data_IF_516052499332
#
_entry.id   IF_516052499332
#
_cell.length_a   1.000
_cell.length_b   1.000
_cell.length_c   1.000
_cell.angle_alpha   90.00
_cell.angle_beta   90.00
_cell.angle_gamma   90.00
#
_symmetry.space_group_name_H-M   'P 1'
#
loop_
_entity.id
_entity.type
_entity.pdbx_description
1 polymer ?
#
# COMPACT_ATOMS: atom_id res chain seq x y z
N UNK A 1 -18.71 -7.67 9.34
CA UNK A 1 -19.09 -7.50 7.70
C UNK A 1 -17.96 -6.88 6.47
N UNK A 2 -17.09 -8.14 5.93
CA UNK A 2 -16.58 -7.65 5.21
C UNK A 2 -17.42 -6.98 3.67
N UNK A 3 -17.31 -5.79 3.62
CA UNK A 3 -18.05 -5.34 2.28
C UNK A 3 -17.47 -5.65 0.63
N UNK A 4 -17.84 -6.41 0.31
CA UNK A 4 -17.43 -7.52 -1.28
C UNK A 4 -17.40 -6.00 -2.06
N UNK A 5 -16.33 -6.45 -2.47
CA UNK A 5 -16.02 -5.39 -3.64
C UNK A 5 -16.96 -5.03 -5.04
N UNK A 6 -17.28 -3.71 -5.17
CA UNK A 6 -18.14 -3.47 -6.25
C UNK A 6 -17.49 -3.82 -7.51
N UNK A 7 -16.36 -4.14 -7.89
CA UNK A 7 -15.66 -4.43 -8.85
C UNK A 7 -14.42 -5.54 -8.73
N UNK A 8 -14.61 -6.13 -9.42
CA UNK A 8 -13.73 -7.43 -9.76
C UNK A 8 -12.14 -6.78 -9.92
N UNK A 9 -11.36 -7.29 -8.94
CA UNK A 9 -9.98 -6.60 -8.68
C UNK A 9 -9.47 -6.08 -9.92
N UNK A 10 -9.10 -5.13 -10.19
CA UNK A 10 -7.63 -4.69 -11.61
C UNK A 10 -6.82 -5.59 -11.68
N UNK A 11 -5.90 -6.69 -10.82
CA UNK A 11 -5.20 -7.03 -10.90
C UNK A 11 -4.60 -6.81 -9.32
N UNK A 12 -3.13 -6.78 -8.52
CA UNK A 12 -2.82 -6.18 -7.99
C UNK A 12 -1.66 -4.69 -7.88
N UNK A 13 -1.55 -4.15 -6.65
CA UNK A 13 -0.64 -3.06 -6.72
C UNK A 13 0.37 -3.33 -5.67
N UNK A 14 1.47 -3.36 -5.53
CA UNK A 14 2.60 -3.25 -4.40
C UNK A 14 3.39 -1.81 -4.65
N UNK A 15 4.38 -2.00 -3.99
CA UNK A 15 5.29 -0.73 -3.95
C UNK A 15 6.86 -1.26 -3.48
N UNK A 16 7.82 -0.65 -3.94
CA UNK A 16 8.78 -0.91 -3.49
C UNK A 16 8.92 0.29 -1.95
N UNK A 17 9.08 -0.63 -1.04
CA UNK A 17 9.12 -0.75 -0.05
C UNK A 17 10.01 0.14 0.83
N UNK A 18 10.20 1.25 1.52
CA UNK A 18 11.56 1.64 2.34
C UNK A 18 11.76 0.53 3.37
N UNK A 19 12.37 -0.95 3.26
CA UNK A 19 12.26 -1.93 3.80
C UNK A 19 13.43 -1.70 4.92
N UNK A 20 14.36 -0.80 4.73
CA UNK A 20 15.37 -0.33 5.83
C UNK A 20 14.81 0.72 7.32
N UNK A 21 13.99 1.19 6.71
CA UNK A 21 13.29 2.44 8.05
C UNK A 21 12.72 1.68 9.20
N UNK A 22 12.04 2.73 9.76
CA UNK A 22 11.82 1.91 11.23
C UNK A 22 10.25 1.78 11.06
N UNK A 23 9.62 1.19 11.95
CA UNK A 23 8.27 0.30 11.98
C UNK A 23 7.28 1.23 11.33
N UNK A 24 7.27 2.36 12.33
CA UNK A 24 6.05 3.35 11.83
C UNK A 24 6.47 4.33 10.22
N UNK A 25 7.71 3.62 9.83
CA UNK A 25 7.71 4.41 8.18
C UNK A 25 6.86 2.95 7.62
N UNK A 26 7.34 1.90 7.82
CA UNK A 26 6.44 0.25 7.64
C UNK A 26 5.19 0.78 7.32
N UNK A 27 4.76 1.16 8.65
CA UNK A 27 2.99 0.80 8.78
C UNK A 27 2.51 2.33 7.88
N UNK A 28 3.10 2.89 8.11
CA UNK A 28 2.65 4.29 7.00
C UNK A 28 2.70 4.20 5.49
N UNK A 29 4.02 3.77 5.15
CA UNK A 29 4.06 3.31 3.50
C UNK A 29 2.84 2.17 3.34
N UNK A 30 3.03 1.10 3.99
CA UNK A 30 1.83 -0.24 3.77
C UNK A 30 0.29 0.43 3.69
N UNK A 31 -0.06 1.29 5.09
CA UNK A 31 -1.44 2.08 4.87
C UNK A 31 -1.62 3.31 3.81
N UNK A 32 -0.46 4.00 2.93
CA UNK A 32 -0.83 4.54 1.92
C UNK A 32 -1.17 3.43 0.83
N UNK A 33 -0.52 2.41 0.72
CA UNK A 33 -0.55 1.45 -0.52
C UNK A 33 -2.17 0.80 -0.46
N UNK A 34 -2.17 1.00 0.95
CA UNK A 34 -3.76 0.25 0.90
C UNK A 34 -5.26 0.97 0.76
N UNK A 35 -4.74 2.31 0.81
CA UNK A 35 -6.04 3.76 0.39
C UNK A 35 -4.98 3.25 -1.51
N UNK A 36 -4.70 3.69 -1.72
CA UNK A 36 -4.30 3.80 -3.24
C UNK A 36 -4.60 2.83 -3.72
N UNK A 37 -4.45 1.11 -3.38
CA UNK A 37 -5.20 0.01 -3.90
C UNK A 37 -6.41 0.03 -4.31
N UNK A 38 -6.98 0.48 -2.95
CA UNK A 38 -8.46 0.66 -2.73
C UNK A 38 -9.43 2.17 -3.99
N UNK A 39 -8.49 2.99 -4.25
CA UNK A 39 -8.51 4.08 -4.78
C UNK A 39 -8.76 3.34 -6.32
N UNK A 40 -7.70 2.60 -6.65
CA UNK A 40 -7.25 2.00 -8.30
C UNK A 40 -8.34 0.76 -8.30
N UNK A 41 -9.08 0.35 -7.25
CA UNK A 41 -9.38 -1.14 -7.24
C UNK A 41 -8.58 -2.02 -7.74
N UNK A 42 -7.98 -1.86 -6.58
CA UNK A 42 -6.44 -2.96 -7.15
C UNK A 42 -6.71 -4.26 -5.75
N UNK A 43 -5.76 -5.36 -6.06
CA UNK A 43 -6.00 -5.86 -4.60
C UNK A 43 -4.30 -5.50 -4.03
N UNK A 44 -4.16 -5.01 -2.59
CA UNK A 44 -2.89 -4.20 -2.50
C UNK A 44 -1.92 -5.81 -2.18
N UNK A 45 -0.27 -5.94 -2.08
CA UNK A 45 0.16 -6.97 -2.18
C UNK A 45 1.77 -6.25 -2.04
N UNK A 46 2.46 -7.34 -1.38
CA UNK A 46 3.68 -6.97 -0.60
C UNK A 46 4.85 -7.88 -1.78
N UNK A 47 5.53 -7.94 -2.22
CA UNK A 47 6.83 -9.09 -2.35
C UNK A 47 7.99 -8.96 -1.66
N UNK A 48 8.15 -10.21 -0.99
CA UNK A 48 9.33 -10.06 -0.41
C UNK A 48 10.74 -10.25 -1.64
N UNK A 49 11.28 -9.10 -1.55
CA UNK A 49 12.42 -9.06 -2.32
C UNK A 49 14.27 -9.79 -1.65
N UNK A 50 14.07 -9.04 -0.07
CA UNK A 50 15.09 -10.08 0.39
C UNK A 50 14.93 -10.02 2.14
N UNK A 51 15.85 -9.89 2.85
CA UNK A 51 15.57 -10.44 4.59
C UNK A 51 14.95 -8.62 5.35
N UNK A 52 15.24 -7.94 4.80
CA UNK A 52 15.01 -6.67 5.05
C UNK A 52 13.44 -6.73 5.11
N UNK A 53 12.43 -6.96 3.94
CA UNK A 53 11.41 -7.24 3.57
C UNK A 53 10.94 -8.13 4.77
N UNK A 54 11.29 -9.28 5.13
CA UNK A 54 10.71 -9.91 5.92
C UNK A 54 11.00 -9.82 7.32
N UNK A 55 11.94 -8.35 8.02
CA UNK A 55 12.07 -7.65 9.05
C UNK A 55 10.84 -6.94 9.04
N UNK A 56 11.14 -6.24 8.00
CA UNK A 56 9.54 -5.11 7.72
C UNK A 56 8.08 -6.06 7.87
N UNK A 57 7.69 -6.94 7.24
CA UNK A 57 6.30 -7.68 7.38
C UNK A 57 6.75 -8.23 9.00
N UNK A 58 7.90 -8.53 9.74
CA UNK A 58 7.34 -9.74 10.95
C UNK A 58 7.16 -8.48 11.88
N UNK A 59 7.83 -7.31 11.77
CA UNK A 59 7.51 -6.16 12.47
C UNK A 59 6.38 -5.62 12.48
N UNK A 60 5.86 -5.33 11.35
CA UNK A 60 3.97 -5.22 11.07
C UNK A 60 2.96 -6.35 11.72
N UNK A 61 3.45 -7.59 11.87
CA UNK A 61 2.87 -8.39 11.88
C UNK A 61 2.59 -8.48 13.73
N UNK A 62 3.59 -8.42 14.24
CA UNK A 62 3.91 -8.19 15.65
C UNK A 62 2.55 -6.97 16.21
N UNK A 63 2.48 -5.96 15.70
CA UNK A 63 1.78 -4.69 15.88
C UNK A 63 0.84 -4.55 15.92
N UNK A 64 0.56 -4.59 14.23
CA UNK A 64 -0.48 -4.80 13.47
C UNK A 64 -1.09 -5.99 12.41
N UNK A 65 -0.69 -7.16 12.80
CA UNK A 65 -1.40 -7.81 12.09
C UNK A 65 -3.06 -7.85 11.12
N UNK A 66 -3.88 -6.85 11.91
CA UNK A 66 -4.74 -6.78 10.68
C UNK A 66 -4.45 -5.64 9.38
N UNK A 67 -3.26 -5.05 9.45
CA UNK A 67 -3.14 -4.61 8.28
C UNK A 67 -2.55 -5.00 7.31
N UNK A 68 -1.86 -6.34 7.68
CA UNK A 68 -1.42 -7.39 6.72
C UNK A 68 -2.31 -8.14 6.35
N UNK A 69 -3.45 -8.77 6.95
CA UNK A 69 -4.16 -9.33 6.66
C UNK A 69 -5.09 -8.58 4.53
N UNK A 70 -5.13 -7.59 5.02
CA UNK A 70 -5.29 -7.28 3.66
C UNK A 70 -4.55 -7.01 2.34
N UNK A 71 -3.29 -7.33 2.57
CA UNK A 71 -2.50 -7.73 1.46
C UNK A 71 -1.79 -9.21 1.17
N UNK A 72 -1.76 -9.14 0.09
CA UNK A 72 -1.29 -10.35 -0.70
C UNK A 72 0.60 -10.30 -0.49
N UNK A 73 0.95 -11.27 0.39
CA UNK A 73 2.18 -11.46 0.21
C UNK A 73 2.55 -12.61 -0.74
N UNK A 74 3.76 -12.05 -1.51
CA UNK A 74 4.24 -12.97 -2.55
C UNK A 74 6.03 -13.45 -1.93
N UNK A 75 6.13 -14.04 -1.80
CA UNK A 75 7.65 -14.69 -0.99
C UNK A 75 8.62 -14.77 -2.32
N UNK A 76 8.80 -13.50 -3.00
CA UNK A 76 9.66 -13.68 -4.08
C UNK A 76 10.10 -12.36 -4.45
N UNK A 77 10.70 -11.51 -5.61
CA UNK A 77 11.07 -10.30 -6.12
C UNK A 77 9.58 -10.13 -6.70
N UNK A 78 9.48 -9.14 -7.25
CA UNK A 78 8.70 -8.79 -8.24
C UNK A 78 8.51 -9.10 -9.61
N UNK A 79 7.32 -9.23 -10.22
CA UNK A 79 7.53 -10.12 -11.45
C UNK A 79 7.94 -9.61 -13.01
N UNK A 80 8.95 -9.34 -13.63
CA UNK A 80 9.59 -8.73 -14.40
C UNK A 80 8.74 -8.21 -15.42
N UNK A 81 6.83 -8.89 -15.81
CA UNK A 81 6.02 -8.37 -16.37
C UNK A 81 5.39 -7.49 -15.41
N UNK A 82 5.49 -6.83 -14.28
CA UNK A 82 5.28 -5.76 -13.87
C UNK A 82 5.00 -4.23 -13.78
N UNK A 83 4.11 -3.58 -14.59
CA UNK A 83 4.37 -2.30 -14.67
C UNK A 83 4.69 -1.16 -13.75
N UNK A 84 6.08 -0.67 -13.66
CA UNK A 84 6.71 0.23 -12.99
C UNK A 84 6.48 1.17 -13.03
N UNK A 85 5.59 2.14 -12.02
CA UNK A 85 5.69 3.61 -12.20
C UNK A 85 5.62 4.18 -10.88
N UNK A 86 5.83 5.52 -11.34
CA UNK A 86 5.79 6.69 -10.19
C UNK A 86 4.97 7.62 -10.03
N UNK A 87 4.66 6.88 -8.70
CA UNK A 87 3.00 7.99 -8.43
C UNK A 87 3.48 9.19 -8.40
N UNK A 88 4.51 9.83 -7.55
CA UNK A 88 4.83 10.98 -6.82
C UNK A 88 6.54 11.59 -7.36
N UNK A 89 6.70 12.57 -8.06
CA UNK A 89 8.12 13.07 -8.63
C UNK A 89 8.56 13.69 -6.98
N UNK A 90 7.32 14.31 -6.20
CA UNK A 90 8.56 15.12 -5.17
C UNK A 90 7.32 14.88 -4.07
N UNK A 91 8.42 14.60 -3.05
CA UNK A 91 7.79 14.58 -1.36
C UNK A 91 7.49 16.25 -0.56
N UNK A 92 6.12 15.90 -0.39
CA UNK A 92 5.59 17.11 0.09
C UNK A 92 4.11 16.68 -0.34
N UNK A 93 4.07 16.37 -1.56
CA UNK A 93 2.62 16.78 -2.51
C UNK A 93 1.93 15.71 -2.64
N UNK A 94 0.97 15.67 -2.39
CA UNK A 94 -0.39 15.28 -2.64
C UNK A 94 -0.28 14.60 -4.42
N UNK A 95 -0.37 13.53 -4.92
CA UNK A 95 -1.13 13.15 -6.32
C UNK A 95 -1.99 12.33 -6.22
N UNK A 96 -3.06 12.70 -6.97
CA UNK A 96 -4.16 11.89 -7.62
C UNK A 96 -3.76 10.41 -8.02
N UNK A 97 -3.72 9.46 -7.03
CA UNK A 97 -3.69 8.24 -7.68
C UNK A 97 -4.69 7.91 -9.21
N UNK A 98 -5.58 8.66 -9.18
CA UNK A 98 -6.69 8.32 -9.99
C UNK A 98 -6.01 8.03 -11.71
N UNK A 99 -4.65 9.46 -11.55
CA UNK A 99 -4.36 9.00 -12.80
C UNK A 99 -2.95 7.76 -13.22
N UNK A 100 -3.66 6.50 -12.20
CA UNK A 100 -2.92 5.12 -12.80
C UNK A 100 -4.25 4.26 -13.27
N UNK A 101 -5.28 4.87 -13.01
CA UNK A 101 -6.72 3.75 -13.02
C UNK A 101 -6.60 3.02 -14.37
N UNK A 102 -6.04 4.29 -15.48
CA UNK A 102 -6.26 3.47 -16.80
C UNK A 102 -5.23 2.36 -17.67
N UNK A 103 -4.40 2.11 -16.38
CA UNK A 103 -3.57 0.44 -16.45
C UNK A 103 -4.07 -0.06 -16.28
N UNK A 104 -4.31 -1.27 -17.40
CA UNK A 104 -4.82 -2.37 -17.44
C UNK A 104 -3.76 -3.80 -16.55
N UNK A 105 -2.35 -3.19 -16.57
CA UNK A 105 -1.33 -4.57 -16.11
C UNK A 105 -1.79 -5.06 -14.98
N UNK A 106 -1.46 -6.25 -14.75
CA UNK A 106 -2.26 -7.20 -13.46
C UNK A 106 -0.82 -6.84 -12.58
N UNK A 107 0.02 -6.67 -12.35
CA UNK A 107 0.76 -6.38 -11.29
C UNK A 107 1.21 -5.14 -11.85
N UNK A 108 0.75 -3.90 -11.14
CA UNK A 108 1.04 -2.25 -10.88
C UNK A 108 2.10 -2.30 -9.60
N UNK A 109 3.27 -1.54 -9.99
CA UNK A 109 4.33 -1.63 -9.00
C UNK A 109 4.82 -0.02 -8.93
N UNK A 110 4.69 0.27 -7.95
CA UNK A 110 5.34 1.74 -7.86
C UNK A 110 6.53 1.94 -7.14
N UNK A 111 7.80 2.53 -8.07
CA UNK A 111 8.73 2.55 -7.81
C UNK A 111 9.51 3.41 -6.88
N UNK A 112 8.06 4.50 -5.88
CA UNK A 112 8.69 5.57 -5.10
C UNK A 112 9.11 5.06 -3.29
N UNK A 113 9.66 5.97 -2.61
CA UNK A 113 9.46 5.56 -1.41
C UNK A 113 8.83 6.78 -0.49
N UNK A 114 7.97 6.31 0.99
CA UNK A 114 7.47 7.09 1.52
C UNK A 114 6.55 7.96 0.66
N UNK A 115 5.47 7.39 1.18
CA UNK A 115 4.27 7.84 0.23
C UNK A 115 3.32 8.80 1.50
N UNK A 116 4.13 9.61 2.50
CA UNK A 116 3.66 10.34 3.94
C UNK A 116 2.31 11.27 3.07
N UNK A 117 2.25 11.63 2.09
CA UNK A 117 1.76 12.91 1.42
C UNK A 117 0.43 12.55 0.61
N UNK A 118 0.07 11.17 0.44
CA UNK A 118 -0.85 10.75 -0.13
C UNK A 118 -2.08 11.47 0.93
N UNK A 119 -1.87 11.73 2.36
CA UNK A 119 -2.97 11.83 3.33
C UNK A 119 -3.90 13.05 3.27
N UNK A 120 -2.91 13.83 2.56
CA UNK A 120 -3.51 15.27 3.11
C UNK A 120 -5.04 15.47 2.07
N UNK A 121 -4.71 15.00 0.76
CA UNK A 121 -5.77 15.20 0.08
C UNK A 121 -7.30 14.43 0.11
N UNK A 122 -7.17 13.26 1.17
CA UNK A 122 -8.40 12.09 0.83
C UNK A 122 -9.46 13.22 1.50
N UNK A 123 -10.41 13.55 0.88
CA UNK A 123 -11.23 14.70 1.22
C UNK A 123 -12.29 13.56 1.87
N UNK A 124 -12.42 13.17 2.77
CA UNK A 124 -13.96 12.43 3.64
C UNK A 124 -13.46 10.57 3.70
N UNK A 125 -12.47 9.99 3.53
CA UNK A 125 -12.40 8.83 3.40
C UNK A 125 -11.05 8.10 3.93
N UNK A 126 -10.33 8.60 3.96
CA UNK A 126 -8.86 7.69 4.35
C UNK A 126 -8.21 8.61 5.71
N UNK A 127 -8.36 9.57 6.08
CA UNK A 127 -8.23 10.17 7.75
C UNK A 127 -9.61 9.55 8.52
N UNK A 128 -10.40 9.63 8.00
CA UNK A 128 -10.89 8.79 8.83
C UNK A 128 -11.50 7.41 9.24
N UNK A 129 -10.47 6.55 7.70
CA UNK A 129 -10.20 5.54 8.20
C UNK A 129 -8.87 5.16 9.19
N UNK A 130 -8.32 5.74 8.90
CA UNK A 130 -6.73 5.96 9.75
C UNK A 130 -6.73 6.29 11.31
N UNK A 131 -7.80 7.17 11.33
CA UNK A 131 -8.01 7.23 12.63
C UNK A 131 -9.11 6.07 13.37
N UNK A 132 -10.25 5.57 13.06
CA UNK A 132 -10.68 4.80 12.91
C UNK A 132 -10.39 3.44 13.22
N UNK A 133 -8.76 2.96 12.50
CA UNK A 133 -7.81 2.38 12.18
C UNK A 133 -6.82 1.63 13.18
N UNK A 134 -6.72 3.20 13.72
CA UNK A 134 -5.37 3.64 15.18
C UNK A 134 -6.79 3.09 16.25
N UNK A 135 -7.70 3.87 15.98
CA UNK A 135 -8.49 3.19 17.41
C UNK A 135 -9.43 1.99 17.23
N UNK A 136 -8.96 0.99 16.33
CA UNK A 136 -9.44 -0.22 16.31
C UNK A 136 -8.83 -1.08 16.50
N UNK A 137 -7.23 -0.95 16.15
CA UNK A 137 -6.82 -2.04 16.14
C UNK A 137 -4.83 -1.40 17.26
N UNK A 138 -5.44 -0.32 17.89
CA UNK A 138 -4.05 0.06 19.02
C UNK A 138 -5.03 0.35 20.32
N UNK A 139 -6.21 0.49 20.54
CA UNK A 139 -7.18 -0.05 21.75
C UNK A 139 -7.86 -0.76 21.69
#
# INVERSE_FOLDING_TARGET
>A
MHSTPKHPPKGYLSSKLASSARLANHIFELVSIYGISKTLHRKPAIFIEDSKYHSLVNGVRKVMPGLLNEFQIFDRPVFPEAKNELISQKCCVFDNPSKLENITSKYLHLTGHFYQNMYSHSKNGLCRWTASFFERYIY
#
